data_IF_633566546007
#
_entry.id   IF_633566546007
#
_cell.length_a   1.000
_cell.length_b   1.000
_cell.length_c   1.000
_cell.angle_alpha   90.00
_cell.angle_beta   90.00
_cell.angle_gamma   90.00
#
_symmetry.space_group_name_H-M   'P 1'
#
loop_
_entity.id
_entity.type
_entity.pdbx_description
1 polymer ?
#
# COMPACT_ATOMS: atom_id res chain seq x y z
N UNK A 1 26.15 -55.93 33.10
CA UNK A 1 26.77 -55.56 32.07
C UNK A 1 25.61 -54.38 30.86
N UNK A 2 26.02 -53.23 30.26
CA UNK A 2 24.72 -52.76 29.64
C UNK A 2 23.82 -53.66 28.61
N UNK A 3 22.58 -53.33 28.30
CA UNK A 3 22.24 -52.07 27.02
C UNK A 3 20.73 -51.87 27.31
N UNK A 4 20.56 -50.36 27.59
CA UNK A 4 19.05 -49.64 27.12
C UNK A 4 19.45 -49.28 25.62
N UNK A 5 18.66 -49.52 24.77
CA UNK A 5 18.57 -49.12 23.41
C UNK A 5 16.55 -49.38 23.05
N UNK A 6 16.11 -47.70 23.45
CA UNK A 6 16.05 -46.69 22.62
C UNK A 6 14.83 -46.58 21.64
N UNK A 7 13.81 -46.32 22.27
CA UNK A 7 12.29 -46.66 21.11
C UNK A 7 12.38 -44.79 20.56
N UNK A 8 12.74 -44.79 18.97
CA UNK A 8 13.09 -43.73 18.13
C UNK A 8 10.88 -43.49 18.50
N UNK A 9 10.46 -42.71 18.56
CA UNK A 9 9.46 -42.45 18.40
C UNK A 9 9.55 -40.97 16.89
N UNK A 10 9.72 -41.14 15.85
CA UNK A 10 9.93 -40.93 14.74
C UNK A 10 8.07 -39.66 14.73
N UNK A 11 8.47 -38.59 15.11
CA UNK A 11 7.48 -37.59 15.44
C UNK A 11 7.62 -36.86 13.81
N UNK A 12 7.30 -36.85 12.77
CA UNK A 12 6.70 -36.41 11.49
C UNK A 12 6.40 -34.66 12.02
N UNK A 13 7.54 -34.04 11.70
CA UNK A 13 7.33 -32.47 11.70
C UNK A 13 7.28 -32.36 10.26
N UNK A 14 5.70 -32.06 9.86
CA UNK A 14 5.45 -31.51 9.06
C UNK A 14 5.45 -30.14 8.92
N UNK A 15 7.16 -29.54 8.69
CA UNK A 15 7.42 -28.31 8.40
C UNK A 15 6.46 -28.05 6.57
N UNK A 16 5.35 -27.41 7.38
CA UNK A 16 4.41 -26.21 5.80
C UNK A 16 6.08 -25.56 5.62
N UNK A 17 6.44 -25.68 4.39
CA UNK A 17 7.25 -24.64 4.01
C UNK A 17 6.32 -23.97 3.00
N UNK A 18 5.73 -22.54 3.47
CA UNK A 18 5.13 -21.60 3.05
C UNK A 18 6.18 -21.13 2.04
N UNK A 19 5.81 -21.94 0.63
CA UNK A 19 6.81 -21.15 -0.05
C UNK A 19 6.10 -19.57 -0.60
N UNK A 20 7.13 -19.04 -0.33
CA UNK A 20 6.63 -17.39 -0.81
C UNK A 20 6.39 -17.59 -2.43
N UNK A 21 5.23 -17.49 -2.92
CA UNK A 21 5.30 -17.55 -3.94
C UNK A 21 5.79 -16.31 -4.81
N UNK A 22 5.99 -16.59 -5.81
CA UNK A 22 6.58 -15.15 -6.61
C UNK A 22 5.52 -14.14 -7.13
N UNK A 23 5.97 -12.74 -7.01
CA UNK A 23 5.17 -11.88 -7.29
C UNK A 23 4.96 -11.85 -8.52
N UNK A 24 3.49 -12.31 -8.88
CA UNK A 24 3.39 -12.11 -10.26
C UNK A 24 2.06 -10.49 -10.42
N UNK A 25 2.44 -9.43 -10.87
CA UNK A 25 2.22 -8.11 -10.62
C UNK A 25 2.58 -6.79 -10.32
N UNK A 26 4.26 -7.31 -10.07
CA UNK A 26 5.04 -5.68 -10.10
C UNK A 26 4.75 -4.84 -11.76
N UNK A 27 4.60 -4.26 -11.87
CA UNK A 27 4.29 -2.71 -12.31
C UNK A 27 5.28 -2.05 -12.30
N UNK A 28 6.14 -1.52 -13.34
CA UNK A 28 7.13 -0.33 -13.17
C UNK A 28 6.84 1.01 -12.84
N UNK A 29 7.73 1.84 -12.64
CA UNK A 29 7.37 3.21 -11.74
C UNK A 29 6.86 4.05 -12.56
N UNK A 30 7.22 4.21 -13.55
CA UNK A 30 6.07 5.08 -14.51
C UNK A 30 6.43 6.40 -13.92
N UNK A 31 7.75 7.04 -13.83
CA UNK A 31 7.83 8.39 -13.41
C UNK A 31 7.48 8.50 -11.54
N UNK A 32 7.48 7.94 -10.99
CA UNK A 32 7.41 7.30 -9.66
C UNK A 32 8.56 6.55 -8.82
N UNK A 33 9.41 5.86 -9.40
CA UNK A 33 10.68 5.35 -9.08
C UNK A 33 10.77 3.60 -9.48
N UNK A 34 11.60 3.16 -10.06
CA UNK A 34 11.72 2.00 -9.95
C UNK A 34 12.33 0.89 -8.83
N UNK A 35 12.65 1.51 -8.15
CA UNK A 35 13.40 1.13 -6.75
C UNK A 35 11.93 0.58 -5.99
N UNK A 36 11.27 1.26 -5.65
CA UNK A 36 9.65 0.97 -5.08
C UNK A 36 9.02 -0.44 -5.74
N UNK A 37 8.95 -1.43 -5.07
CA UNK A 37 7.62 -2.49 -5.98
C UNK A 37 6.20 -2.04 -6.19
N UNK A 38 6.18 -1.87 -7.20
CA UNK A 38 4.59 -0.75 -7.29
C UNK A 38 4.14 -1.80 -8.20
N UNK A 39 2.78 -2.51 -7.70
CA UNK A 39 1.97 -3.55 -8.07
C UNK A 39 0.77 -2.97 -8.87
N UNK A 40 -0.27 -3.84 -9.90
CA UNK A 40 -1.51 -3.28 -10.34
C UNK A 40 -2.63 -3.12 -9.40
N UNK A 41 -3.82 -2.22 -9.82
CA UNK A 41 -4.78 -2.29 -8.68
C UNK A 41 -5.11 -3.53 -8.31
N UNK A 42 -5.84 -3.93 -9.34
CA UNK A 42 -6.49 -5.27 -8.27
C UNK A 42 -5.63 -6.42 -7.74
N UNK A 43 -4.36 -6.55 -8.03
CA UNK A 43 -3.38 -7.08 -7.25
C UNK A 43 -2.84 -6.62 -6.33
N UNK A 44 -2.98 -5.18 -6.13
CA UNK A 44 -1.97 -4.49 -4.82
C UNK A 44 -3.62 -4.55 -3.72
N UNK A 45 -4.60 -4.26 -4.05
CA UNK A 45 -5.80 -4.23 -3.44
C UNK A 45 -6.27 -5.61 -2.70
N UNK A 46 -5.89 -7.05 -3.47
CA UNK A 46 -5.86 -8.06 -2.84
C UNK A 46 -4.59 -8.19 -1.79
N UNK A 47 -3.73 -7.94 -2.83
CA UNK A 47 -2.46 -8.11 -1.45
C UNK A 47 -2.85 -7.64 -0.25
N UNK A 48 -3.08 -6.10 -0.15
CA UNK A 48 -3.53 -5.12 0.97
C UNK A 48 -4.39 -5.95 1.66
N UNK A 49 -5.82 -6.53 1.30
CA UNK A 49 -6.07 -7.12 2.44
C UNK A 49 -5.82 -8.45 2.85
N UNK A 50 -5.15 -9.06 1.90
CA UNK A 50 -4.71 -10.69 2.23
C UNK A 50 -3.43 -10.38 3.42
N UNK A 51 -2.62 -9.32 3.17
CA UNK A 51 -1.47 -9.19 4.23
C UNK A 51 -1.91 -7.92 5.34
N UNK A 52 -2.93 -7.18 4.89
CA UNK A 52 -3.47 -6.74 6.35
C UNK A 52 -2.86 -5.48 6.37
N UNK A 53 -2.64 -5.17 5.19
CA UNK A 53 -1.37 -3.92 5.31
C UNK A 53 -1.90 -2.96 4.84
N UNK A 54 -1.80 -1.34 5.05
CA UNK A 54 -2.27 -0.10 3.88
C UNK A 54 -1.32 -0.17 3.13
N UNK A 55 -2.44 0.21 1.85
CA UNK A 55 -1.72 0.15 0.45
C UNK A 55 -2.14 2.01 0.44
N UNK A 56 -0.59 2.49 0.06
CA UNK A 56 -0.67 3.61 -1.15
C UNK A 56 -0.76 3.88 -2.13
N UNK A 57 -2.34 4.26 -3.38
CA UNK A 57 -2.41 4.61 -4.21
C UNK A 57 -2.12 5.26 -4.91
N UNK A 58 -1.17 5.50 -6.32
CA UNK A 58 -1.04 6.68 -7.30
C UNK A 58 -1.56 6.72 -8.02
N UNK A 59 -2.57 7.28 -8.45
CA UNK A 59 -3.83 7.76 -9.58
C UNK A 59 -2.95 8.79 -10.33
N UNK A 60 -2.21 8.73 -11.78
CA UNK A 60 -1.77 9.75 -12.38
C UNK A 60 -1.89 9.42 -13.71
N UNK A 61 -1.71 10.00 -14.82
CA UNK A 61 -1.82 9.94 -16.40
C UNK A 61 -0.63 10.37 -17.03
N UNK A 62 0.32 10.02 -18.39
CA UNK A 62 1.06 10.17 -18.90
C UNK A 62 1.64 11.61 -19.46
N UNK A 63 0.05 12.49 -19.93
CA UNK A 63 0.01 13.32 -20.40
C UNK A 63 -0.04 14.80 -18.94
N UNK A 64 0.23 14.10 -18.12
CA UNK A 64 -0.62 15.32 -17.13
C UNK A 64 0.75 15.97 -16.15
N UNK A 65 0.98 17.15 -16.86
CA UNK A 65 2.58 18.23 -16.31
C UNK A 65 2.39 17.76 -14.57
N UNK A 66 1.29 18.20 -13.73
CA UNK A 66 1.54 17.96 -12.41
C UNK A 66 1.91 16.81 -12.11
N UNK A 67 1.86 15.71 -12.19
CA UNK A 67 1.73 13.75 -12.25
C UNK A 67 3.52 14.06 -12.50
N UNK A 68 4.26 14.64 -13.80
CA UNK A 68 5.50 14.27 -14.05
C UNK A 68 6.23 15.74 -13.50
N UNK A 69 5.57 16.33 -12.81
CA UNK A 69 6.96 17.43 -11.50
C UNK A 69 6.58 16.39 -10.43
N UNK A 70 5.54 15.44 -10.16
CA UNK A 70 5.49 15.07 -8.46
C UNK A 70 6.33 13.25 -8.65
N UNK A 71 5.83 12.89 -9.75
CA UNK A 71 6.59 11.24 -9.68
C UNK A 71 8.14 11.51 -9.36
N UNK A 72 8.97 12.55 -10.12
CA UNK A 72 10.46 12.11 -9.41
C UNK A 72 10.91 12.53 -8.18
N UNK A 73 10.04 13.71 -7.25
CA UNK A 73 10.27 14.05 -6.20
C UNK A 73 9.61 13.13 -5.29
N UNK A 74 8.74 12.12 -5.95
CA UNK A 74 8.78 10.68 -4.98
C UNK A 74 10.13 9.77 -4.99
N UNK A 75 10.33 9.18 -6.44
CA UNK A 75 11.28 8.60 -6.63
C UNK A 75 12.53 8.97 -6.32
N UNK A 76 13.25 10.11 -6.07
CA UNK A 76 14.41 10.29 -5.28
C UNK A 76 14.49 10.49 -3.82
N UNK A 77 13.46 10.52 -3.30
CA UNK A 77 12.63 10.17 -1.82
C UNK A 77 13.32 9.02 -0.78
N UNK A 78 14.58 9.09 -0.21
CA UNK A 78 14.89 8.55 0.57
C UNK A 78 13.70 7.82 1.53
N UNK A 79 13.31 8.44 2.20
CA UNK A 79 11.51 8.17 3.19
C UNK A 79 10.84 7.80 2.81
N UNK A 80 10.68 8.36 1.57
CA UNK A 80 9.22 7.31 1.31
C UNK A 80 9.78 6.07 0.35
N UNK A 81 10.84 5.60 -0.13
CA UNK A 81 11.41 4.45 -0.47
C UNK A 81 11.04 3.32 1.08
N UNK A 82 11.80 4.09 1.91
CA UNK A 82 12.08 3.39 3.38
C UNK A 82 10.41 3.12 3.93
N UNK A 83 9.57 3.99 3.75
CA UNK A 83 8.07 3.58 4.47
C UNK A 83 7.10 3.06 3.10
N UNK A 84 7.70 2.79 2.10
CA UNK A 84 7.15 2.22 0.84
C UNK A 84 7.27 0.58 1.56
N UNK A 85 8.45 0.24 2.10
CA UNK A 85 8.38 -1.21 2.55
C UNK A 85 7.00 -1.75 3.75
N UNK A 86 6.58 -0.98 4.20
CA UNK A 86 5.35 -0.97 5.31
C UNK A 86 4.16 -1.09 4.42
N UNK A 87 4.10 -0.36 3.33
CA UNK A 87 2.58 -0.30 2.37
C UNK A 87 2.74 -1.57 1.24
N UNK A 88 1.66 -1.59 0.66
CA UNK A 88 1.44 -2.14 -0.54
C UNK A 88 1.20 -1.07 -1.78
N UNK A 89 2.19 -0.94 -2.51
CA UNK A 89 2.64 0.29 -3.48
C UNK A 89 1.44 0.38 -5.06
N UNK A 90 0.60 0.68 -5.45
CA UNK A 90 -0.21 0.58 -6.02
C UNK A 90 0.03 1.59 -7.25
N UNK A 91 0.50 1.83 -8.51
CA UNK A 91 0.20 2.43 -9.49
C UNK A 91 -1.07 2.49 -10.85
N UNK A 92 -1.46 3.57 -10.98
CA UNK A 92 -2.69 3.39 -11.74
C UNK A 92 -2.63 4.22 -12.67
N UNK A 93 -1.91 3.87 -13.64
CA UNK A 93 -1.40 4.91 -15.13
C UNK A 93 -2.88 4.98 -16.18
N UNK A 94 -2.92 6.17 -16.70
CA UNK A 94 -3.67 6.19 -17.94
C UNK A 94 -4.58 5.59 -17.88
N UNK A 95 -5.43 4.74 -19.10
CA UNK A 95 -6.86 4.50 -18.58
C UNK A 95 -7.12 3.00 -17.75
N UNK A 96 -6.03 2.34 -16.61
CA UNK A 96 -6.25 1.55 -15.53
C UNK A 96 -6.86 2.19 -14.79
N UNK A 97 -7.53 3.80 -14.90
CA UNK A 97 -8.10 4.62 -14.07
C UNK A 97 -9.52 3.80 -13.90
N UNK A 98 -9.65 3.07 -15.36
CA UNK A 98 -11.03 2.91 -15.27
C UNK A 98 -11.53 1.23 -14.47
N UNK A 99 -10.37 0.61 -14.02
CA UNK A 99 -10.66 -0.58 -13.44
C UNK A 99 -10.57 -0.27 -11.56
N UNK A 100 -10.36 0.74 -11.25
CA UNK A 100 -10.92 1.56 -9.71
C UNK A 100 -12.31 1.90 -9.99
N UNK A 101 -12.42 1.67 -8.62
CA UNK A 101 -14.21 2.21 -7.91
C UNK A 101 -13.98 3.76 -7.83
N UNK A 102 -15.66 4.07 -7.75
CA UNK A 102 -15.92 5.50 -7.49
C UNK A 102 -15.24 5.72 -5.98
N UNK A 103 -14.73 5.24 -5.23
CA UNK A 103 -13.85 5.69 -3.42
C UNK A 103 -12.56 5.53 -3.87
N UNK A 104 -12.07 5.50 -4.63
CA UNK A 104 -11.28 6.62 -5.20
C UNK A 104 -11.46 7.50 -5.99
N UNK A 105 -12.69 7.97 -6.29
CA UNK A 105 -12.51 9.80 -6.44
C UNK A 105 -13.37 10.35 -5.23
N UNK A 106 -13.29 10.02 -4.39
CA UNK A 106 -13.79 10.95 -2.97
C UNK A 106 -14.28 12.19 -3.55
N UNK A 107 -13.35 12.99 -4.06
CA UNK A 107 -13.84 14.70 -4.52
C UNK A 107 -13.60 15.12 -5.68
N UNK A 108 -13.35 13.78 -6.35
CA UNK A 108 -13.52 13.94 -8.30
C UNK A 108 -11.82 13.28 -8.86
N UNK A 109 -12.30 13.49 -9.91
CA UNK A 109 -11.51 13.01 -10.89
C UNK A 109 -10.54 12.98 -11.47
N UNK A 110 -9.74 14.41 -10.90
CA UNK A 110 -8.39 15.57 -10.94
C UNK A 110 -7.14 13.99 -10.96
N UNK A 111 -6.16 14.66 -11.46
CA UNK A 111 -4.96 14.10 -10.96
C UNK A 111 -3.59 14.81 -10.95
N UNK A 112 -2.44 13.92 -10.11
CA UNK A 112 -2.44 13.05 -9.43
C UNK A 112 -3.15 13.37 -8.24
N UNK A 113 -3.50 11.81 -8.01
CA UNK A 113 -4.22 11.61 -6.41
C UNK A 113 -3.26 10.47 -5.67
N UNK A 114 -2.88 11.15 -4.49
CA UNK A 114 -2.31 9.92 -3.90
C UNK A 114 -3.28 9.73 -2.86
N UNK A 115 -3.60 8.70 -2.56
CA UNK A 115 -4.66 7.68 -1.84
C UNK A 115 -4.54 6.56 -0.98
N UNK A 116 -5.19 6.38 0.03
CA UNK A 116 -4.57 5.27 1.16
C UNK A 116 -5.68 4.36 1.45
N UNK A 117 -5.52 3.27 0.95
CA UNK A 117 -6.52 2.06 1.16
C UNK A 117 -6.27 1.22 2.71
N UNK A 118 -7.25 0.74 3.63
CA UNK A 118 -7.23 0.33 4.64
C UNK A 118 -7.49 -1.38 4.30
N UNK A 119 -6.12 -1.97 4.25
CA UNK A 119 -5.91 -3.64 4.45
C UNK A 119 -6.64 -4.12 5.04
N UNK A 120 -7.08 -3.66 6.77
CA UNK A 120 -7.54 -4.60 7.82
C UNK A 120 -9.01 -4.56 7.07
N UNK A 121 -9.76 -3.32 6.86
CA UNK A 121 -11.28 -3.41 7.30
C UNK A 121 -11.61 -3.13 5.65
N UNK A 122 -10.98 -3.35 4.64
CA UNK A 122 -11.69 -3.11 3.08
C UNK A 122 -11.84 -1.70 2.51
N UNK A 123 -11.33 -0.84 2.96
CA UNK A 123 -12.11 1.13 3.29
C UNK A 123 -10.71 1.85 2.59
N UNK A 124 -11.48 3.24 1.60
CA UNK A 124 -10.27 3.75 2.04
C UNK A 124 -10.25 4.83 3.15
N UNK A 125 -9.12 5.42 3.32
CA UNK A 125 -8.95 6.04 4.41
C UNK A 125 -8.99 8.01 4.13
N UNK A 126 -10.39 8.15 4.21
CA UNK A 126 -10.96 9.37 3.41
C UNK A 126 -10.88 10.28 4.73
N UNK A 127 -10.20 10.48 5.83
CA UNK A 127 -9.64 11.35 6.81
C UNK A 127 -8.07 11.76 6.26
N UNK A 128 -7.11 10.82 5.41
CA UNK A 128 -6.14 10.70 5.32
C UNK A 128 -5.94 11.45 3.86
N UNK A 129 -5.99 13.02 4.03
CA UNK A 129 -5.91 13.93 3.22
C UNK A 129 -4.73 15.22 3.50
N UNK A 130 -4.35 15.66 2.28
CA UNK A 130 -3.11 16.52 2.19
C UNK A 130 -3.96 17.62 3.25
N UNK A 131 -3.35 18.18 4.37
CA UNK A 131 -3.59 18.93 5.41
C UNK A 131 -3.61 20.06 5.02
N UNK A 132 -2.30 20.50 4.53
CA UNK A 132 -1.67 21.83 4.28
C UNK A 132 -1.87 21.81 2.56
N UNK A 133 -2.61 21.30 1.93
CA UNK A 133 -2.76 21.31 0.50
C UNK A 133 -4.10 22.39 -0.10
N UNK A 134 -4.84 21.83 -1.35
CA UNK A 134 -5.94 22.83 -1.58
C UNK A 134 -7.06 21.90 -0.60
N UNK A 135 -8.20 22.49 -0.41
CA UNK A 135 -9.07 22.09 0.51
C UNK A 135 -10.00 21.20 -0.51
N UNK A 136 -9.66 22.05 -1.80
CA UNK A 136 -11.16 20.96 -3.08
C UNK A 136 -9.85 20.20 -3.80
N UNK A 137 -8.89 19.92 -3.18
CA UNK A 137 -8.00 18.71 -3.95
C UNK A 137 -7.57 17.76 -3.30
N UNK A 138 -8.19 17.51 -1.80
CA UNK A 138 -7.76 16.59 -0.79
C UNK A 138 -6.62 16.18 -0.98
N UNK A 139 -6.46 15.37 -2.42
CA UNK A 139 -5.09 14.05 -2.28
C UNK A 139 -5.00 14.60 -3.19
N UNK A 140 -4.34 15.75 -3.30
CA UNK A 140 -3.78 16.41 -4.47
C UNK A 140 -1.86 16.77 -3.45
N UNK A 141 -1.28 16.10 -3.68
CA UNK A 141 0.18 16.46 -3.14
C UNK A 141 1.08 17.54 -4.38
N UNK A 142 1.56 18.06 -4.05
CA UNK A 142 2.59 18.93 -4.57
C UNK A 142 4.21 18.35 -4.47
N UNK A 143 4.60 17.82 -3.40
CA UNK A 143 6.09 17.25 -3.00
C UNK A 143 6.04 16.27 -1.98
N UNK A 144 6.94 15.42 -2.03
CA UNK A 144 7.34 14.56 -0.94
C UNK A 144 7.13 14.57 0.50
N UNK A 145 7.23 15.80 0.72
CA UNK A 145 6.59 16.06 2.32
C UNK A 145 5.80 15.78 3.08
N UNK A 146 4.70 16.16 2.17
CA UNK A 146 3.35 16.27 2.53
C UNK A 146 3.27 14.45 1.99
N UNK A 147 2.91 13.98 1.58
CA UNK A 147 3.29 12.72 1.13
C UNK A 147 3.93 11.71 2.20
N UNK A 148 5.16 12.07 2.33
CA UNK A 148 5.68 11.55 4.06
C UNK A 148 4.76 11.51 5.51
N UNK A 149 4.37 12.89 5.39
CA UNK A 149 3.21 13.25 6.33
C UNK A 149 2.43 12.10 6.68
N UNK A 150 1.42 12.15 5.15
CA UNK A 150 0.42 10.98 5.19
C UNK A 150 0.70 10.02 5.40
N UNK A 151 1.72 9.29 4.65
CA UNK A 151 2.65 7.81 5.22
C UNK A 151 2.61 7.59 6.36
N UNK A 152 3.40 8.57 7.51
CA UNK A 152 3.52 8.07 8.92
C UNK A 152 2.26 8.47 9.54
N UNK A 153 1.21 9.18 9.39
CA UNK A 153 -0.18 9.33 9.76
C UNK A 153 -0.77 7.77 9.55
N UNK A 154 -0.98 7.34 8.43
CA UNK A 154 -1.32 5.79 7.98
C UNK A 154 -0.72 4.93 9.20
N UNK A 155 0.86 4.50 9.16
CA UNK A 155 1.51 3.63 9.79
C UNK A 155 1.22 3.80 10.88
N UNK A 156 1.03 5.21 11.69
CA UNK A 156 0.72 5.04 13.13
C UNK A 156 -0.71 4.86 13.72
N UNK A 157 -1.34 4.88 12.56
CA UNK A 157 -3.09 4.56 12.74
C UNK A 157 -3.13 2.82 13.01
N UNK A 158 -2.34 2.36 11.93
CA UNK A 158 -2.23 0.59 12.00
C UNK A 158 -1.56 0.01 12.95
N UNK A 159 -0.64 1.00 13.92
CA UNK A 159 -0.84 0.63 14.68
C UNK A 159 -0.79 0.47 16.29
N UNK A 160 -2.13 1.33 16.18
CA UNK A 160 -3.09 1.89 17.31
C UNK A 160 -4.31 0.56 17.71
N UNK A 161 -4.13 0.34 18.73
CA UNK A 161 -5.14 -0.86 19.13
C UNK A 161 -6.41 -0.44 18.83
N UNK A 162 -7.03 1.15 18.70
CA UNK A 162 -7.79 0.96 18.34
C UNK A 162 -8.27 1.20 16.94
N UNK A 163 -8.10 1.08 15.77
CA UNK A 163 -8.05 1.16 14.92
C UNK A 163 -7.93 -0.46 14.56
N UNK A 164 -7.54 -0.96 15.01
CA UNK A 164 -7.07 -2.37 14.91
C UNK A 164 -8.46 -3.64 15.39
N UNK A 165 -8.86 -2.97 16.16
CA UNK A 165 -10.56 -3.56 16.74
C UNK A 165 -11.94 -3.15 16.12
N UNK A 166 -11.06 -1.71 15.30
CA UNK A 166 -12.95 -1.41 14.80
C UNK A 166 -13.82 -2.24 14.25
N UNK A 167 -13.14 -3.21 13.50
CA UNK A 167 -14.48 -4.36 13.11
C UNK A 167 -14.65 -5.70 13.97
N UNK A 168 -14.27 -5.92 15.04
CA UNK A 168 -14.62 -7.13 16.14
C UNK A 168 -15.04 -6.52 17.05
N UNK A 169 -15.83 -5.61 17.17
CA UNK A 169 -16.89 -5.29 17.99
C UNK A 169 -17.94 -5.33 17.90
N UNK A 170 -18.38 -5.68 16.26
CA UNK A 170 -19.76 -5.97 15.81
C UNK A 170 -20.14 -7.39 15.74
N UNK A 171 -19.28 -8.01 16.23
CA UNK A 171 -19.52 -9.84 16.04
C UNK A 171 -20.09 -10.47 17.52
#
# INVERSE_FOLDING_TARGET
MARAVMATLLAAAFVCAVSAEQVSGSVGGRGFGDTINWVSFSEGIAEAEATQKPAMVVIHKSWCGACKALGPKVAGNSEIAELAKDFVMINVHDDEEANTTEKFKPDGGYIPRVIFFDGLHGEVLLDNINKGGNPSYKYFHTGAESIVASMKEVKDLFQSEAFRSKGKAEL
#
